data_IF_515129593067
#
_entry.id   IF_515129593067
#
_cell.length_a   1.000
_cell.length_b   1.000
_cell.length_c   1.000
_cell.angle_alpha   90.00
_cell.angle_beta   90.00
_cell.angle_gamma   90.00
#
_symmetry.space_group_name_H-M   'P 1'
#
loop_
_entity.id
_entity.type
_entity.pdbx_description
1 polymer ?
#
# COMPACT_ATOMS: atom_id res chain seq x y z
N UNK A 1 -66.29 -11.47 -17.91
CA UNK A 1 -66.12 -10.44 -17.15
C UNK A 1 -64.91 -10.19 -16.62
N UNK A 2 -63.34 -10.03 -16.73
CA UNK A 2 -62.25 -10.08 -16.53
C UNK A 2 -62.06 -9.27 -14.99
N UNK A 3 -61.36 -9.82 -14.00
CA UNK A 3 -61.08 -8.97 -12.98
C UNK A 3 -59.85 -7.90 -13.52
N UNK A 4 -59.80 -7.20 -13.13
CA UNK A 4 -58.60 -6.13 -13.34
C UNK A 4 -57.24 -6.46 -11.78
N UNK A 5 -56.39 -6.25 -12.71
CA UNK A 5 -55.34 -6.77 -11.67
C UNK A 5 -54.73 -5.75 -11.09
N UNK A 6 -54.65 -4.99 -9.71
CA UNK A 6 -54.05 -4.04 -9.17
C UNK A 6 -52.67 -3.93 -9.11
N UNK A 7 -51.99 -3.18 -10.22
CA UNK A 7 -50.38 -3.14 -9.89
C UNK A 7 -50.30 -2.66 -8.98
N UNK A 8 -49.77 -2.86 -7.96
CA UNK A 8 -48.94 -2.64 -6.96
C UNK A 8 -47.66 -2.16 -7.04
N UNK A 9 -47.59 -1.08 -7.04
CA UNK A 9 -46.24 0.03 -7.18
C UNK A 9 -45.28 -0.46 -6.16
N UNK A 10 -44.10 -1.00 -7.01
CA UNK A 10 -42.73 -1.45 -6.07
C UNK A 10 -42.08 -0.11 -5.63
N UNK A 11 -42.34 0.22 -4.08
CA UNK A 11 -41.33 1.47 -3.49
C UNK A 11 -40.14 1.09 -3.95
N UNK A 12 -39.23 2.01 -4.89
CA UNK A 12 -38.08 2.01 -5.04
C UNK A 12 -37.27 2.05 -4.34
N UNK A 13 -37.06 1.29 -3.74
CA UNK A 13 -35.77 1.94 -2.33
C UNK A 13 -34.51 2.64 -2.75
N UNK A 14 -34.95 3.86 -2.59
CA UNK A 14 -33.99 5.04 -3.18
C UNK A 14 -32.64 4.97 -2.41
N UNK A 15 -31.74 4.33 -3.28
CA UNK A 15 -29.94 4.68 -2.30
C UNK A 15 -29.63 5.88 -2.66
N UNK A 16 -29.90 6.10 -0.96
CA UNK A 16 -28.74 7.48 -0.54
C UNK A 16 -27.52 7.60 -1.24
N UNK A 17 -27.88 8.64 -1.79
CA UNK A 17 -26.40 8.97 -2.87
C UNK A 17 -25.54 9.59 -1.74
N UNK A 18 -23.95 9.34 -1.85
CA UNK A 18 -22.91 9.22 -0.60
C UNK A 18 -22.89 10.78 -0.40
N UNK A 19 -23.28 11.91 -1.25
CA UNK A 19 -23.02 13.01 -0.68
C UNK A 19 -24.17 13.58 0.18
N UNK A 20 -25.46 12.67 0.45
CA UNK A 20 -26.47 13.34 1.37
C UNK A 20 -26.49 12.29 3.04
N UNK A 21 -25.37 11.35 2.08
CA UNK A 21 -24.90 10.88 3.63
C UNK A 21 -23.98 11.84 4.58
N UNK A 22 -23.22 12.30 3.98
CA UNK A 22 -22.40 13.45 4.16
C UNK A 22 -22.43 14.75 4.96
N UNK A 23 -23.81 15.21 3.83
CA UNK A 23 -24.70 16.93 4.97
C UNK A 23 -25.09 16.48 5.49
N UNK A 24 -25.55 14.97 6.08
CA UNK A 24 -25.91 14.96 7.70
C UNK A 24 -25.20 15.07 8.81
N UNK A 25 -23.86 14.77 8.51
CA UNK A 25 -23.10 14.14 9.91
C UNK A 25 -22.09 15.36 10.15
N UNK A 26 -22.26 16.12 11.40
CA UNK A 26 -21.86 17.01 11.73
C UNK A 26 -20.61 16.49 12.35
N UNK A 27 -19.59 16.46 10.91
CA UNK A 27 -18.26 16.22 11.78
C UNK A 27 -17.75 16.60 13.10
N UNK A 28 -17.76 17.89 13.34
CA UNK A 28 -16.69 18.82 14.22
C UNK A 28 -17.54 18.22 15.80
N UNK A 29 -18.20 17.23 15.54
CA UNK A 29 -18.95 17.14 16.55
C UNK A 29 -18.63 15.39 16.99
N UNK A 30 -17.81 14.54 15.89
CA UNK A 30 -17.43 13.19 16.14
C UNK A 30 -16.02 13.29 16.80
N UNK A 31 -16.32 12.18 17.90
CA UNK A 31 -14.83 11.95 18.99
C UNK A 31 -14.16 11.10 17.92
N UNK A 32 -12.72 11.04 17.68
CA UNK A 32 -11.77 10.22 17.27
C UNK A 32 -12.02 8.97 17.05
N UNK A 33 -13.42 8.78 16.97
CA UNK A 33 -13.44 7.62 16.12
C UNK A 33 -13.91 7.26 14.56
N UNK A 34 -13.37 6.08 13.85
CA UNK A 34 -13.60 5.72 12.74
C UNK A 34 -14.94 5.55 12.52
N UNK A 35 -15.61 6.00 11.50
CA UNK A 35 -16.96 6.45 11.59
C UNK A 35 -16.94 5.62 9.50
N UNK A 36 -17.31 4.58 9.50
CA UNK A 36 -17.73 3.41 8.16
C UNK A 36 -18.64 3.84 7.51
N UNK A 37 -17.90 4.18 6.35
CA UNK A 37 -19.46 4.59 5.16
C UNK A 37 -20.28 3.35 5.54
N UNK A 38 -21.32 4.28 4.76
CA UNK A 38 -22.58 3.18 5.11
C UNK A 38 -23.03 2.66 3.78
N UNK A 39 -22.36 3.54 2.69
CA UNK A 39 -22.59 3.39 1.35
C UNK A 39 -21.72 1.26 1.38
N UNK A 40 -20.88 1.05 2.20
CA UNK A 40 -19.95 0.12 1.77
C UNK A 40 -20.37 -1.34 2.56
N UNK A 41 -21.56 -1.31 2.90
CA UNK A 41 -22.27 -2.32 3.20
C UNK A 41 -22.04 -3.70 2.79
N UNK A 42 -21.98 -3.53 1.70
CA UNK A 42 -21.94 -4.77 0.79
C UNK A 42 -20.33 -5.33 1.15
N UNK A 43 -19.16 -4.77 1.62
CA UNK A 43 -18.08 -5.31 1.51
C UNK A 43 -18.08 -5.77 3.20
N UNK A 44 -17.09 -6.21 3.29
CA UNK A 44 -16.77 -6.81 5.07
C UNK A 44 -16.33 -6.09 5.29
N UNK A 45 -16.65 -5.84 6.65
CA UNK A 45 -16.76 -4.98 7.66
C UNK A 45 -15.02 -4.37 8.25
N UNK A 46 -14.36 -5.88 7.73
CA UNK A 46 -12.86 -5.12 7.70
C UNK A 46 -11.87 -4.94 6.39
N UNK A 47 -12.64 -4.81 5.50
CA UNK A 47 -12.60 -3.95 4.66
C UNK A 47 -12.67 -2.57 3.97
N UNK A 48 -13.92 -1.95 4.91
CA UNK A 48 -14.31 -0.59 4.50
C UNK A 48 -13.91 0.49 4.80
N UNK A 49 -14.07 1.06 3.45
CA UNK A 49 -12.73 2.15 3.87
C UNK A 49 -13.55 3.30 4.95
N UNK A 50 -13.08 3.93 5.92
CA UNK A 50 -13.53 4.75 6.59
C UNK A 50 -13.98 6.06 6.15
N UNK A 51 -15.34 6.23 5.23
CA UNK A 51 -15.01 7.31 4.48
C UNK A 51 -14.34 8.68 4.02
N UNK A 52 -15.32 9.47 3.03
CA UNK A 52 -13.94 10.78 2.48
C UNK A 52 -13.59 11.31 3.51
N UNK A 53 -13.53 11.61 4.46
CA UNK A 53 -12.92 12.10 5.68
C UNK A 53 -11.92 11.95 6.41
N UNK A 54 -10.92 13.00 6.67
CA UNK A 54 -9.91 12.75 6.86
C UNK A 54 -9.69 12.05 7.77
N UNK A 55 -8.75 10.79 7.88
CA UNK A 55 -8.57 10.38 8.88
C UNK A 55 -7.57 10.81 9.68
N UNK A 56 -7.60 11.38 11.13
CA UNK A 56 -6.53 11.95 11.63
C UNK A 56 -5.70 10.68 12.49
N UNK A 57 -4.58 10.26 11.99
CA UNK A 57 -3.98 8.96 12.46
C UNK A 57 -3.26 9.56 14.09
N UNK A 58 -3.75 9.29 14.90
CA UNK A 58 -3.29 9.40 16.37
C UNK A 58 -1.46 8.20 16.80
N UNK A 59 -0.62 9.18 16.65
CA UNK A 59 0.45 8.13 16.27
C UNK A 59 0.50 7.38 17.69
N UNK A 60 1.09 6.04 16.88
CA UNK A 60 0.91 4.81 18.14
C UNK A 60 1.85 4.61 18.46
N UNK A 61 2.29 3.49 19.26
CA UNK A 61 3.35 2.74 19.52
C UNK A 61 3.35 1.33 18.82
N UNK A 62 2.94 1.00 18.01
CA UNK A 62 2.75 0.00 17.54
C UNK A 62 2.98 0.16 16.05
N UNK A 63 2.81 1.68 15.39
CA UNK A 63 3.34 1.86 14.33
C UNK A 63 4.86 2.29 14.08
N UNK A 64 5.79 1.72 13.49
CA UNK A 64 6.56 2.04 13.22
C UNK A 64 7.20 3.47 12.47
N UNK A 65 8.08 3.72 12.66
CA UNK A 65 8.70 5.02 12.21
C UNK A 65 10.22 5.12 11.48
N UNK A 66 10.42 5.11 9.94
CA UNK A 66 11.19 5.15 9.33
C UNK A 66 12.73 6.16 10.09
N UNK A 67 13.94 5.45 9.40
CA UNK A 67 14.84 6.21 10.01
C UNK A 67 15.21 8.24 9.44
N UNK A 68 13.60 8.24 8.74
CA UNK A 68 14.02 9.27 7.89
C UNK A 68 12.59 10.39 8.14
N UNK A 69 11.63 9.38 9.29
CA UNK A 69 10.37 10.07 9.74
C UNK A 69 10.86 11.51 9.82
N UNK A 70 11.75 12.05 11.00
CA UNK A 70 12.02 13.29 11.57
C UNK A 70 12.77 14.10 10.68
N UNK A 71 13.17 13.74 9.73
CA UNK A 71 13.54 14.65 8.40
C UNK A 71 12.46 14.56 7.71
N UNK A 72 11.28 13.90 7.43
CA UNK A 72 10.00 14.28 7.10
C UNK A 72 9.11 15.64 7.82
N UNK A 73 9.37 15.01 9.26
CA UNK A 73 8.93 15.99 9.82
C UNK A 73 8.93 17.65 9.86
N UNK A 74 10.48 17.74 9.48
CA UNK A 74 11.20 18.90 9.95
C UNK A 74 10.78 19.46 8.40
N UNK A 75 10.96 18.91 7.32
CA UNK A 75 10.42 18.77 6.32
C UNK A 75 8.80 19.92 6.24
N UNK A 76 8.62 19.89 6.81
CA UNK A 76 7.02 19.96 6.94
C UNK A 76 5.97 18.88 6.29
N UNK A 77 6.29 18.02 6.82
CA UNK A 77 5.03 16.88 6.83
C UNK A 77 4.24 16.71 7.39
N UNK A 78 2.89 17.49 7.30
CA UNK A 78 1.68 17.50 7.83
C UNK A 78 0.84 16.69 8.12
N UNK A 79 0.76 15.35 6.73
CA UNK A 79 -0.26 14.59 6.96
C UNK A 79 0.68 12.75 6.44
N UNK A 80 0.12 11.72 7.40
CA UNK A 80 0.74 10.95 6.79
C UNK A 80 -0.42 9.63 6.85
N UNK A 81 -0.15 8.95 6.34
CA UNK A 81 -1.01 7.25 6.46
C UNK A 81 -0.04 6.03 7.35
N UNK A 82 -0.58 4.86 7.07
CA UNK A 82 0.12 3.96 7.71
C UNK A 82 -0.21 2.92 6.74
N UNK A 83 1.55 2.27 6.33
CA UNK A 83 1.81 1.40 5.03
C UNK A 83 2.58 -0.01 5.87
N UNK A 84 2.57 -0.84 5.74
CA UNK A 84 3.08 -1.90 5.57
C UNK A 84 3.52 -1.94 7.49
N UNK A 85 2.67 -1.04 8.47
CA UNK A 85 2.78 -1.09 9.80
C UNK A 85 3.71 0.25 10.17
N UNK A 86 3.69 0.94 8.99
CA UNK A 86 4.75 1.85 8.83
C UNK A 86 4.23 3.65 8.88
N UNK A 87 4.55 4.69 9.36
CA UNK A 87 4.00 5.57 9.39
C UNK A 87 5.17 6.06 7.82
N UNK A 88 3.53 6.73 6.67
CA UNK A 88 4.06 6.77 5.14
C UNK A 88 4.03 8.32 5.32
N UNK A 89 5.17 9.65 5.49
CA UNK A 89 4.44 10.79 4.78
C UNK A 89 3.28 10.56 3.33
N UNK A 90 2.31 11.13 3.40
CA UNK A 90 1.57 12.15 2.62
C UNK A 90 1.28 13.41 2.05
N UNK A 91 1.96 14.38 2.40
CA UNK A 91 1.82 15.63 1.83
C UNK A 91 2.52 16.52 2.83
N UNK A 92 3.50 17.47 2.13
CA UNK A 92 4.11 18.52 2.53
C UNK A 92 4.00 19.85 2.55
N UNK A 93 2.82 19.57 1.44
CA UNK A 93 2.45 21.19 0.68
C UNK A 93 0.96 20.96 1.10
N UNK A 94 0.66 22.12 2.48
CA UNK A 94 -0.65 22.19 2.98
C UNK A 94 -1.81 23.16 1.99
N UNK A 95 -2.93 22.12 2.05
CA UNK A 95 -4.16 22.79 1.00
C UNK A 95 -4.01 24.01 0.81
N UNK A 96 -4.07 25.22 1.89
CA UNK A 96 -4.26 26.57 1.83
C UNK A 96 -2.63 27.16 0.87
N UNK A 97 -1.55 26.09 0.88
CA UNK A 97 -0.70 27.02 -0.20
C UNK A 97 -0.97 26.00 -1.64
N UNK A 98 -2.20 25.68 -1.98
CA UNK A 98 -2.02 24.59 -3.08
C UNK A 98 -2.12 23.40 -3.04
N UNK A 99 -1.76 22.63 -2.33
CA UNK A 99 -1.37 20.92 -1.61
C UNK A 99 -1.07 20.37 -2.52
N UNK A 100 -1.76 18.91 -2.75
CA UNK A 100 -1.00 17.92 -3.56
C UNK A 100 -0.56 18.79 -5.27
N UNK A 101 -1.26 19.36 -5.76
CA UNK A 101 -1.28 19.51 -6.98
C UNK A 101 -0.03 20.69 -6.84
N UNK A 102 0.57 21.35 -6.15
CA UNK A 102 1.96 21.83 -6.15
C UNK A 102 3.39 20.44 -6.22
N UNK A 103 2.82 19.27 -5.18
CA UNK A 103 3.91 18.58 -5.31
C UNK A 103 3.45 17.59 -6.76
N UNK A 104 2.38 17.30 -7.21
CA UNK A 104 2.20 16.90 -8.37
C UNK A 104 3.24 17.93 -9.64
N UNK A 105 2.94 19.03 -9.39
CA UNK A 105 3.94 20.09 -10.66
C UNK A 105 4.92 19.73 -10.56
N UNK A 106 5.79 19.48 -9.26
CA UNK A 106 7.01 19.43 -8.96
C UNK A 106 7.88 17.81 -9.28
N UNK A 107 6.53 16.86 -9.34
CA UNK A 107 6.93 15.63 -9.92
C UNK A 107 7.20 15.28 -11.23
N UNK A 108 6.27 16.37 -12.19
CA UNK A 108 5.96 16.51 -13.92
C UNK A 108 7.48 17.57 -14.52
N UNK A 109 7.69 18.16 -13.65
CA UNK A 109 8.58 19.44 -14.15
C UNK A 109 9.99 19.42 -13.32
N UNK A 110 10.27 19.24 -12.65
CA UNK A 110 11.47 19.18 -11.51
C UNK A 110 12.02 17.58 -11.15
N UNK A 111 12.52 17.70 -9.86
CA UNK A 111 12.86 16.50 -8.88
C UNK A 111 11.88 16.23 -7.32
N UNK A 112 11.39 15.30 -6.76
CA UNK A 112 10.88 14.85 -5.89
C UNK A 112 11.77 13.46 -4.93
N UNK A 113 12.16 13.92 -3.93
CA UNK A 113 12.23 12.38 -3.06
C UNK A 113 11.19 12.63 -2.29
N UNK A 114 11.19 11.09 -2.03
CA UNK A 114 10.26 10.08 -1.41
C UNK A 114 10.55 9.55 -0.10
N UNK A 115 10.29 9.64 0.69
CA UNK A 115 10.75 8.73 1.76
C UNK A 115 9.70 7.31 1.73
N UNK A 116 10.16 6.31 1.32
CA UNK A 116 9.33 5.34 0.84
C UNK A 116 9.98 3.99 1.56
N UNK A 117 10.24 4.34 2.94
CA UNK A 117 11.07 3.29 3.64
C UNK A 117 9.74 2.05 4.55
N UNK A 118 9.18 3.06 4.11
CA UNK A 118 7.20 1.93 4.06
C UNK A 118 7.43 0.42 3.24
N UNK A 119 8.30 0.19 2.17
CA UNK A 119 8.48 -0.63 1.41
C UNK A 119 9.90 -1.40 1.52
N UNK A 120 8.84 -1.75 2.83
CA UNK A 120 10.25 -3.30 3.80
C UNK A 120 10.82 -4.35 2.69
N UNK A 121 12.06 -4.28 2.75
CA UNK A 121 12.87 -5.27 2.36
C UNK A 121 13.00 -6.56 2.82
N UNK A 122 12.12 -7.49 2.04
CA UNK A 122 12.67 -9.24 2.54
C UNK A 122 13.33 -9.63 1.63
N UNK A 123 14.56 -10.35 1.93
CA UNK A 123 15.48 -11.30 1.76
C UNK A 123 15.15 -12.65 1.87
N UNK A 124 15.70 -13.32 0.62
CA UNK A 124 15.78 -14.42 0.48
C UNK A 124 16.85 -14.87 0.04
N UNK A 125 17.58 -16.01 1.13
CA UNK A 125 18.98 -16.10 0.41
C UNK A 125 19.15 -17.49 0.73
N UNK A 126 20.31 -18.00 0.07
CA UNK A 126 20.77 -19.18 -0.14
C UNK A 126 20.87 -20.45 -1.22
N UNK A 127 20.99 -21.62 -1.51
CA UNK A 127 21.23 -22.42 -2.39
C UNK A 127 19.97 -22.51 -3.37
N UNK A 128 18.97 -22.58 -2.25
CA UNK A 128 18.14 -22.82 -3.41
C UNK A 128 17.07 -21.35 -3.40
N UNK A 129 17.79 -20.16 -3.74
CA UNK A 129 17.24 -19.24 -3.71
C UNK A 129 16.30 -18.76 -5.15
N UNK A 130 17.49 -19.09 -5.63
CA UNK A 130 16.01 -18.95 -6.84
C UNK A 130 14.99 -19.96 -7.26
N UNK A 131 15.48 -21.13 -7.15
CA UNK A 131 14.16 -22.31 -6.87
C UNK A 131 13.22 -21.49 -5.93
N UNK A 132 13.38 -21.42 -5.25
CA UNK A 132 11.80 -20.77 -4.50
C UNK A 132 11.71 -19.44 -4.37
N UNK A 133 12.14 -18.39 -5.12
CA UNK A 133 12.03 -17.39 -5.77
C UNK A 133 11.12 -17.75 -6.96
N UNK A 134 11.22 -18.52 -7.91
CA UNK A 134 10.12 -18.61 -8.69
C UNK A 134 9.05 -19.55 -8.89
N UNK A 135 9.38 -20.22 -7.81
CA UNK A 135 8.42 -20.81 -7.03
C UNK A 135 6.61 -19.95 -6.46
N UNK A 136 7.23 -19.11 -5.75
CA UNK A 136 6.75 -18.08 -5.24
C UNK A 136 5.95 -16.60 -6.19
N UNK A 137 6.06 -16.99 -6.99
CA UNK A 137 6.28 -15.38 -8.12
C UNK A 137 5.87 -16.42 -9.62
N UNK A 138 4.76 -15.01 -10.08
CA UNK A 138 3.92 -15.28 -11.41
C UNK A 138 4.75 -15.50 -12.27
N UNK A 139 6.22 -14.86 -12.45
CA UNK A 139 7.44 -14.60 -13.76
C UNK A 139 8.41 -15.64 -13.40
N UNK A 140 9.24 -15.82 -14.20
CA UNK A 140 10.34 -16.75 -14.39
C UNK A 140 11.40 -16.08 -13.65
N UNK A 141 11.43 -16.51 -12.62
CA UNK A 141 13.04 -15.64 -11.93
C UNK A 141 14.09 -16.33 -12.26
N UNK A 142 14.64 -17.44 -13.27
CA UNK A 142 15.70 -17.40 -14.13
C UNK A 142 16.06 -16.64 -15.36
N UNK A 143 15.38 -16.18 -15.47
CA UNK A 143 15.50 -14.99 -16.78
C UNK A 143 15.74 -13.71 -16.09
N UNK A 144 15.66 -13.25 -14.19
CA UNK A 144 16.28 -12.20 -13.90
C UNK A 144 17.96 -12.10 -13.70
N UNK A 145 18.25 -11.35 -14.50
CA UNK A 145 19.90 -11.22 -14.20
C UNK A 145 20.58 -10.78 -12.77
N UNK A 146 21.94 -11.47 -12.21
CA UNK A 146 22.04 -10.46 -11.28
C UNK A 146 22.38 -8.84 -11.29
N UNK A 147 21.92 -8.64 -10.40
CA UNK A 147 21.54 -6.79 -10.33
C UNK A 147 20.55 -6.72 -11.22
N UNK A 148 19.67 -7.09 -11.86
CA UNK A 148 18.33 -6.20 -11.96
C UNK A 148 17.33 -6.39 -10.74
N UNK A 149 16.47 -5.64 -11.40
CA UNK A 149 15.10 -5.41 -10.79
C UNK A 149 14.10 -5.86 -11.91
N UNK A 150 12.86 -6.35 -11.35
CA UNK A 150 11.46 -6.69 -12.27
C UNK A 150 10.52 -6.92 -11.10
N UNK A 151 9.46 -5.96 -11.61
CA UNK A 151 8.05 -6.20 -10.99
C UNK A 151 7.25 -7.99 -11.32
N UNK A 152 7.26 -7.98 -10.17
CA UNK A 152 6.44 -8.87 -10.04
C UNK A 152 5.23 -9.36 -9.56
N UNK A 153 4.62 -10.28 -9.59
CA UNK A 153 3.42 -10.62 -8.58
C UNK A 153 3.15 -12.12 -7.79
N UNK A 154 2.66 -11.65 -6.68
CA UNK A 154 2.73 -13.39 -5.49
C UNK A 154 0.90 -13.39 -5.63
N UNK A 155 0.78 -14.68 -5.46
CA UNK A 155 -0.74 -15.15 -5.88
C UNK A 155 -1.06 -15.87 -4.46
N UNK A 156 -2.12 -15.77 -4.26
CA UNK A 156 -2.93 -17.20 -3.71
C UNK A 156 -2.93 -18.31 -4.40
N UNK A 157 -3.41 -19.09 -4.01
CA UNK A 157 -3.89 -20.62 -5.06
C UNK A 157 -5.40 -20.50 -5.60
N UNK A 158 -5.76 -19.36 -5.28
CA UNK A 158 -6.76 -18.99 -6.01
C UNK A 158 -6.71 -18.52 -7.36
N UNK A 159 -5.66 -17.49 -7.71
CA UNK A 159 -4.95 -16.56 -8.49
C UNK A 159 -5.32 -15.02 -7.35
N UNK A 160 -5.45 -15.07 -6.48
CA UNK A 160 -5.86 -13.68 -6.03
C UNK A 160 -4.33 -13.29 -5.71
N UNK A 161 -4.25 -11.67 -6.34
CA UNK A 161 -3.10 -10.96 -5.50
C UNK A 161 -2.87 -10.78 -4.30
N UNK A 162 -1.85 -11.08 -3.62
CA UNK A 162 -1.34 -11.13 -2.25
C UNK A 162 -0.63 -10.07 -2.52
N UNK A 163 0.22 -9.68 -3.11
CA UNK A 163 1.43 -8.38 -3.03
C UNK A 163 1.88 -8.44 -4.95
N UNK A 164 2.68 -7.16 -5.18
CA UNK A 164 2.90 -7.28 -6.34
C UNK A 164 3.95 -5.94 -6.10
N UNK A 165 5.41 -6.82 -5.77
CA UNK A 165 6.43 -6.33 -5.13
C UNK A 165 7.47 -6.47 -6.36
N UNK A 166 8.54 -5.14 -6.11
CA UNK A 166 10.28 -4.95 -7.33
C UNK A 166 10.79 -6.21 -6.56
N UNK A 167 10.98 -7.22 -7.46
CA UNK A 167 12.08 -8.14 -6.84
C UNK A 167 13.21 -7.81 -7.56
N UNK A 168 14.60 -7.52 -7.01
CA UNK A 168 15.67 -7.07 -6.88
C UNK A 168 16.53 -8.77 -7.34
N UNK A 169 17.13 -8.94 -8.11
CA UNK A 169 18.07 -10.35 -8.00
C UNK A 169 19.90 -9.62 -7.58
N UNK A 170 19.73 -10.02 -6.32
CA UNK A 170 21.56 -9.48 -5.73
C UNK A 170 22.68 -9.61 -6.31
N UNK A 171 22.01 -11.21 -6.39
CA UNK A 171 23.00 -11.95 -6.74
C UNK A 171 22.09 -13.96 -7.33
N UNK A 172 23.59 -14.82 -7.72
CA UNK A 172 23.24 -15.74 -7.62
C UNK A 172 21.92 -16.49 -6.89
N UNK A 173 22.17 -16.24 -5.83
CA UNK A 173 21.61 -17.02 -4.55
C UNK A 173 20.97 -16.08 -3.63
N UNK A 174 20.63 -14.82 -4.20
CA UNK A 174 20.00 -13.29 -3.37
C UNK A 174 18.87 -12.88 -3.95
N UNK A 175 17.95 -12.71 -2.81
CA UNK A 175 16.62 -11.89 -3.92
C UNK A 175 16.12 -11.31 -2.56
N UNK A 176 15.74 -9.69 -3.17
CA UNK A 176 14.95 -9.06 -2.42
C UNK A 176 13.92 -8.47 -3.29
N UNK A 177 12.72 -8.87 -2.07
CA UNK A 177 11.29 -8.34 -2.56
C UNK A 177 10.93 -7.05 -2.11
N UNK A 178 11.05 -5.93 -2.53
CA UNK A 178 10.50 -4.73 -1.65
C UNK A 178 8.84 -4.59 -2.23
N UNK A 179 8.53 -4.34 -0.85
CA UNK A 179 7.10 -4.79 -0.36
C UNK A 179 6.43 -3.51 -1.20
N UNK A 180 4.82 -4.05 -1.65
CA UNK A 180 3.97 -3.83 -1.32
C UNK A 180 3.17 -3.50 -0.47
N UNK A 181 2.37 -3.08 0.00
CA UNK A 181 1.06 -2.95 1.37
C UNK A 181 0.65 -4.67 1.87
N UNK A 182 1.53 -5.54 2.22
CA UNK A 182 1.06 -6.54 2.72
C UNK A 182 1.96 -7.07 3.51
N UNK A 183 1.78 -8.12 4.36
CA UNK A 183 2.86 -8.96 4.60
C UNK A 183 3.58 -9.92 3.85
N UNK A 184 4.02 -9.96 2.99
CA UNK A 184 4.71 -10.91 2.24
C UNK A 184 6.37 -11.78 2.97
N UNK A 185 6.52 -11.41 3.68
CA UNK A 185 7.77 -12.13 4.81
C UNK A 185 6.83 -13.13 5.67
N UNK A 186 6.26 -12.71 6.24
CA UNK A 186 5.13 -14.13 6.97
C UNK A 186 4.59 -14.98 5.74
N UNK A 187 4.24 -14.79 4.79
CA UNK A 187 3.94 -15.59 3.75
C UNK A 187 4.94 -16.48 3.23
N UNK A 188 5.86 -15.69 2.68
CA UNK A 188 6.84 -16.52 2.47
C UNK A 188 7.83 -17.83 3.33
N UNK A 189 7.97 -17.40 4.79
CA UNK A 189 7.98 -17.68 5.71
C UNK A 189 7.41 -19.19 5.62
N UNK A 190 5.70 -19.19 5.88
CA UNK A 190 5.23 -19.97 5.86
C UNK A 190 5.01 -20.56 4.52
N UNK A 191 5.37 -20.22 3.42
CA UNK A 191 5.14 -21.55 2.32
C UNK A 191 6.82 -22.11 2.43
N UNK A 192 7.65 -21.91 3.16
CA UNK A 192 9.06 -22.54 2.96
C UNK A 192 9.23 -22.97 4.35
N UNK A 193 7.63 -23.03 5.51
CA UNK A 193 7.71 -24.21 6.68
C UNK A 193 8.05 -25.37 7.27
N UNK A 194 7.71 -26.00 6.35
CA UNK A 194 8.46 -27.00 6.04
C UNK A 194 9.95 -27.22 5.66
N UNK A 195 10.75 -26.47 5.41
CA UNK A 195 12.35 -26.53 4.77
C UNK A 195 12.17 -27.25 3.59
N UNK A 196 11.19 -27.31 2.90
CA UNK A 196 11.39 -27.72 1.61
C UNK A 196 12.60 -26.71 0.93
N UNK A 197 13.30 -25.68 0.81
CA UNK A 197 13.64 -25.12 0.39
C UNK A 197 14.92 -24.59 1.24
N UNK A 198 16.41 -24.45 0.83
CA UNK A 198 17.26 -24.14 1.89
C UNK A 198 17.38 -22.40 1.51
N UNK A 199 16.84 -21.69 1.59
CA UNK A 199 17.21 -20.46 2.27
C UNK A 199 16.71 -19.82 3.38
N UNK A 200 16.91 -18.57 3.78
CA UNK A 200 16.81 -17.60 4.75
C UNK A 200 15.93 -16.70 4.48
N UNK A 201 15.12 -16.73 4.82
CA UNK A 201 14.09 -15.63 4.76
C UNK A 201 13.43 -14.41 5.75
N UNK A 202 14.06 -13.13 5.52
CA UNK A 202 14.42 -12.45 6.50
C UNK A 202 14.35 -11.02 6.38
N UNK A 203 13.51 -9.80 7.22
CA UNK A 203 13.54 -8.60 6.44
C UNK A 203 15.08 -7.65 6.56
N UNK A 204 15.56 -7.03 6.04
CA UNK A 204 16.63 -6.51 6.21
C UNK A 204 16.27 -5.12 6.61
N UNK A 205 17.70 -4.65 7.23
CA UNK A 205 17.59 -3.40 7.91
C UNK A 205 17.67 -2.25 6.27
N UNK A 206 17.24 -2.32 5.37
CA UNK A 206 17.29 -1.62 3.79
C UNK A 206 15.68 -0.65 4.11
N UNK A 207 16.42 0.81 3.95
CA UNK A 207 14.95 1.94 4.22
C UNK A 207 15.30 2.51 2.99
N UNK A 208 14.54 2.34 1.35
CA UNK A 208 14.85 3.02 0.50
C UNK A 208 14.07 4.12 0.81
N UNK A 209 14.71 5.48 -0.33
CA UNK A 209 14.04 6.60 -0.71
C UNK A 209 14.32 6.54 -2.28
N UNK A 210 12.97 7.13 -3.05
CA UNK A 210 13.10 7.54 -4.07
C UNK A 210 13.41 8.45 -4.32
N UNK A 211 14.05 8.80 -5.58
CA UNK A 211 14.14 10.20 -6.19
C UNK A 211 13.59 10.40 -7.87
N UNK A 212 12.44 10.69 -7.98
CA UNK A 212 11.41 10.83 -9.19
C UNK A 212 11.79 12.38 -9.77
N UNK A 213 11.45 12.39 -10.94
CA UNK A 213 10.92 13.23 -11.67
C UNK A 213 12.11 13.41 -12.82
N UNK A 214 11.97 14.38 -13.92
CA UNK A 214 12.67 14.42 -15.19
C UNK A 214 14.21 15.11 -14.83
N UNK A 215 14.13 15.94 -13.66
CA UNK A 215 15.58 16.41 -13.47
C UNK A 215 15.95 15.28 -12.19
N UNK A 216 15.68 14.12 -11.76
CA UNK A 216 16.35 13.12 -11.12
C UNK A 216 17.98 12.67 -11.52
N UNK A 217 18.10 12.37 -12.80
CA UNK A 217 19.45 12.07 -13.59
C UNK A 217 20.38 12.76 -12.80
N UNK A 218 19.90 14.59 -12.98
CA UNK A 218 20.63 15.82 -12.93
C UNK A 218 21.10 15.73 -11.92
N UNK A 219 20.39 15.29 -10.77
CA UNK A 219 20.93 15.50 -9.24
C UNK A 219 21.20 14.31 -8.55
N UNK A 220 21.27 13.03 -9.38
CA UNK A 220 22.22 11.81 -8.82
C UNK A 220 23.41 12.18 -9.48
#
# INVERSE_FOLDING_TARGET
MPKKRKKTKKKSNGKLSPSRIIEKVDYSKVSHTTKVDQSDRHVPYNLRQSGPTKVELLMSTRVRKSPYWHLSMKAGCWRATVYNRIYHPRGYVRPEKGGAMVEYKAIKNHVTMWNVAVERQIRVKGPDAEKFTDYVITRDATKISPMRARYVILCNYKGGVLNDPILLRISKDEFWFSLSDSDIGLYLQGVNADKRFNVEIDEIDACPVQIQGPKSKALM
#
